data_IF_567656563585
#
_entry.id   IF_567656563585
#
_cell.length_a   1.000
_cell.length_b   1.000
_cell.length_c   1.000
_cell.angle_alpha   90.00
_cell.angle_beta   90.00
_cell.angle_gamma   90.00
#
_symmetry.space_group_name_H-M   'P 1'
#
loop_
_entity.id
_entity.type
_entity.pdbx_description
1 polymer ?
#
# COMPACT_ATOMS: atom_id res chain seq x y z
N UNK A 1 0.89 7.58 26.84
CA UNK A 1 0.07 6.62 25.70
C UNK A 1 0.98 6.73 24.47
N UNK A 2 1.81 5.78 24.05
CA UNK A 2 2.75 5.84 22.60
C UNK A 2 1.82 5.75 21.94
N UNK A 3 1.53 6.62 20.63
CA UNK A 3 0.35 6.85 19.95
C UNK A 3 1.19 6.19 18.21
N UNK A 4 0.48 5.43 17.57
CA UNK A 4 0.35 5.17 16.83
C UNK A 4 0.64 5.33 15.53
N UNK A 5 0.27 7.02 15.72
CA UNK A 5 1.52 8.11 14.43
C UNK A 5 2.34 8.78 15.06
N UNK A 6 3.52 8.23 14.55
CA UNK A 6 4.95 9.08 14.90
C UNK A 6 5.49 10.06 13.92
N UNK A 7 6.22 11.02 14.32
CA UNK A 7 7.17 11.74 13.92
C UNK A 7 8.37 10.54 14.00
N UNK A 8 9.72 11.17 12.86
CA UNK A 8 10.68 11.11 12.73
C UNK A 8 11.51 12.17 12.15
N UNK A 9 12.75 12.38 13.36
CA UNK A 9 13.44 14.05 13.10
C UNK A 9 12.38 14.90 12.76
N UNK A 10 12.61 15.56 11.44
CA UNK A 10 11.50 17.03 11.25
C UNK A 10 10.23 16.37 10.40
N UNK A 11 10.19 15.22 10.27
CA UNK A 11 9.24 14.76 9.56
C UNK A 11 7.90 13.85 10.17
N UNK A 12 6.87 14.39 9.87
CA UNK A 12 5.39 13.92 10.49
C UNK A 12 4.51 13.34 9.32
N UNK A 13 4.04 12.55 9.66
CA UNK A 13 2.99 11.77 8.85
C UNK A 13 1.69 12.83 8.39
N UNK A 14 1.99 13.21 7.21
CA UNK A 14 0.38 13.96 6.09
C UNK A 14 -0.82 13.05 6.19
N UNK A 15 -1.27 13.28 7.18
CA UNK A 15 -3.14 12.23 7.04
C UNK A 15 -4.36 13.14 6.69
N UNK A 16 -4.63 12.70 5.62
CA UNK A 16 -5.96 13.56 5.32
C UNK A 16 -7.35 12.91 6.14
N UNK A 17 -8.10 13.87 6.56
CA UNK A 17 -8.82 13.60 8.04
C UNK A 17 -9.87 12.80 7.82
N UNK A 18 -10.37 12.40 6.22
CA UNK A 18 -11.00 11.45 5.81
C UNK A 18 -10.71 9.57 6.32
N UNK A 19 -9.26 10.10 6.48
CA UNK A 19 -8.30 8.27 6.62
C UNK A 19 -9.00 7.82 7.82
N UNK A 20 -8.87 6.24 7.50
CA UNK A 20 -8.91 5.08 8.79
C UNK A 20 -7.46 4.50 9.14
N UNK A 21 -6.91 4.68 9.94
CA UNK A 21 -5.65 4.56 10.66
C UNK A 21 -6.28 3.59 12.18
N UNK A 22 -6.41 1.99 11.79
CA UNK A 22 -6.36 1.03 13.29
C UNK A 22 -5.99 1.66 14.25
N UNK A 23 -5.71 1.01 15.60
CA UNK A 23 -5.41 1.67 16.81
C UNK A 23 -3.48 0.64 16.95
N UNK A 24 -3.87 -0.63 16.43
CA UNK A 24 -2.79 -1.30 16.26
C UNK A 24 -2.23 -0.87 15.08
N UNK A 25 -2.16 -0.41 14.32
CA UNK A 25 -1.31 -0.37 12.99
C UNK A 25 -0.43 0.72 13.61
N UNK A 26 0.93 1.09 12.64
CA UNK A 26 2.19 2.11 12.90
C UNK A 26 2.39 2.76 11.75
N UNK A 27 2.09 4.05 12.15
CA UNK A 27 2.78 5.13 10.83
C UNK A 27 3.62 6.28 11.51
N UNK A 28 4.65 6.00 10.79
CA UNK A 28 6.01 6.69 10.87
C UNK A 28 6.93 7.56 9.69
N UNK A 29 7.40 8.34 10.03
CA UNK A 29 8.05 9.98 9.24
C UNK A 29 7.71 10.54 8.14
N UNK A 30 8.15 10.23 7.44
CA UNK A 30 7.52 11.68 5.83
C UNK A 30 6.16 10.23 5.02
N UNK A 31 5.35 9.95 5.69
CA UNK A 31 4.44 9.58 4.97
C UNK A 31 2.90 10.46 4.78
N UNK A 32 2.38 10.23 3.71
CA UNK A 32 2.03 11.03 3.10
C UNK A 32 0.35 9.82 2.67
N UNK A 33 -0.83 9.91 3.39
CA UNK A 33 -1.72 9.65 3.00
C UNK A 33 -2.81 10.81 2.84
N UNK A 34 -3.27 10.42 1.00
CA UNK A 34 -4.57 10.71 0.53
C UNK A 34 -6.10 10.36 1.27
N UNK A 35 -7.01 11.08 0.64
CA UNK A 35 -8.35 10.68 0.69
C UNK A 35 -8.41 9.44 1.23
N UNK A 36 -9.67 9.04 1.74
CA UNK A 36 -10.28 7.53 2.41
C UNK A 36 -9.30 6.69 2.56
N UNK A 37 -7.74 7.24 2.57
CA UNK A 37 -7.14 5.48 2.41
C UNK A 37 -7.19 4.75 3.78
N UNK A 38 -7.18 3.76 3.72
CA UNK A 38 -7.21 2.83 5.33
C UNK A 38 -6.12 2.12 5.59
N UNK A 39 -5.53 2.19 7.22
CA UNK A 39 -4.49 1.36 7.43
C UNK A 39 -5.01 0.46 8.60
N UNK A 40 -5.15 -0.85 7.99
CA UNK A 40 -5.61 -2.13 9.04
C UNK A 40 -5.21 -2.39 9.94
N UNK A 41 -5.32 -3.83 11.10
CA UNK A 41 -4.58 -3.76 11.84
C UNK A 41 -3.33 -4.22 11.89
N UNK A 42 -2.43 -3.90 13.01
CA UNK A 42 -1.34 -4.83 12.87
C UNK A 42 0.14 -4.16 11.26
N UNK A 43 -0.74 -3.18 10.52
CA UNK A 43 0.11 -2.92 9.57
C UNK A 43 0.83 -1.82 9.60
N UNK A 44 2.43 -1.90 9.08
CA UNK A 44 3.44 -0.82 9.77
C UNK A 44 3.62 -0.34 8.40
N UNK A 45 3.79 1.31 8.55
CA UNK A 45 4.15 2.02 7.28
C UNK A 45 5.20 2.68 8.21
N UNK A 46 6.36 2.60 7.59
CA UNK A 46 7.74 3.76 7.97
C UNK A 46 8.49 4.30 6.78
N UNK A 47 8.54 5.18 6.41
CA UNK A 47 9.08 6.46 5.97
C UNK A 47 10.04 6.98 6.74
N UNK A 48 10.67 6.37 7.21
CA UNK A 48 12.20 7.27 8.76
C UNK A 48 13.62 7.54 7.50
N UNK A 49 13.66 6.95 6.23
CA UNK A 49 14.80 7.29 5.08
C UNK A 49 14.84 7.52 3.98
N UNK A 50 13.61 7.41 3.67
CA UNK A 50 12.83 7.93 2.40
C UNK A 50 11.58 8.21 2.71
N UNK A 51 10.57 8.79 1.51
CA UNK A 51 8.85 9.06 1.30
C UNK A 51 8.02 8.06 1.10
N UNK A 52 7.07 7.65 1.95
CA UNK A 52 6.26 6.99 1.60
C UNK A 52 4.93 7.87 0.93
N UNK A 53 3.92 7.55 -0.26
CA UNK A 53 3.32 8.64 -0.32
C UNK A 53 1.75 6.90 -1.29
N UNK A 54 1.03 7.60 -0.70
CA UNK A 54 -0.15 6.45 -0.63
C UNK A 54 -1.98 7.42 -1.11
N UNK A 55 -1.90 7.08 -2.39
CA UNK A 55 -2.91 7.55 -3.22
C UNK A 55 -4.59 7.48 -2.86
N UNK A 56 -5.67 8.22 -3.34
CA UNK A 56 -6.81 8.36 -2.85
C UNK A 56 -7.27 6.53 -2.81
N UNK A 57 -8.40 6.66 -2.34
CA UNK A 57 -8.98 5.11 -2.26
C UNK A 57 -8.10 3.85 -1.63
N UNK A 58 -6.64 3.63 -1.57
CA UNK A 58 -6.85 3.08 -1.47
C UNK A 58 -6.30 1.95 -0.12
N UNK A 59 -6.23 0.75 -0.35
CA UNK A 59 -6.36 0.15 1.77
C UNK A 59 -4.85 -0.55 1.54
N UNK A 60 -4.39 -0.70 2.81
CA UNK A 60 -2.94 -1.25 3.43
C UNK A 60 -3.88 -2.37 4.30
N UNK A 61 -4.15 -3.35 3.86
CA UNK A 61 -4.58 -4.32 4.94
C UNK A 61 -3.57 -5.19 6.04
N UNK A 62 -4.33 -5.55 6.97
CA UNK A 62 -3.76 -6.24 8.26
C UNK A 62 -2.49 -7.02 7.97
N UNK A 63 -1.32 -6.54 9.06
CA UNK A 63 -0.06 -7.03 8.86
C UNK A 63 0.66 -6.67 7.63
N UNK A 64 0.51 -5.28 6.78
CA UNK A 64 1.53 -5.18 5.72
C UNK A 64 2.84 -4.57 6.50
N UNK A 65 3.86 -4.78 5.60
CA UNK A 65 4.77 -4.69 6.18
C UNK A 65 5.69 -3.06 4.91
N UNK A 66 5.27 -2.00 4.98
CA UNK A 66 5.76 -1.06 3.73
C UNK A 66 6.96 -0.19 4.29
N UNK A 67 7.95 -0.28 3.58
CA UNK A 67 9.39 0.53 3.62
C UNK A 67 10.02 0.83 2.82
N UNK A 68 11.28 1.80 2.79
CA UNK A 68 11.87 2.22 1.67
C UNK A 68 13.53 1.90 2.07
N UNK A 69 13.90 2.08 0.98
CA UNK A 69 15.77 1.92 0.34
C UNK A 69 16.47 3.50 0.83
N UNK A 70 17.59 3.85 1.97
CA UNK A 70 17.73 5.35 2.47
C UNK A 70 18.45 5.53 1.28
N UNK A 71 18.57 6.79 1.00
CA UNK A 71 19.22 7.66 0.28
C UNK A 71 20.97 7.68 0.59
N UNK A 72 22.06 7.46 -0.61
CA UNK A 72 22.72 6.94 -0.47
C UNK A 72 23.72 7.74 -1.20
N UNK A 73 25.33 8.04 -1.65
CA UNK A 73 26.47 8.65 -2.56
C UNK A 73 26.26 7.34 -3.93
N UNK A 74 25.61 5.88 -4.00
CA UNK A 74 25.56 5.76 -5.18
C UNK A 74 24.15 5.75 -5.51
N UNK A 75 23.05 6.18 -4.72
CA UNK A 75 21.83 5.79 -4.67
C UNK A 75 21.13 7.64 -4.20
N UNK A 76 21.52 8.57 -4.46
CA UNK A 76 21.21 9.72 -3.72
C UNK A 76 19.51 9.97 -3.72
N UNK A 77 18.89 9.47 -4.87
CA UNK A 77 17.09 9.24 -4.83
C UNK A 77 16.50 8.50 -3.95
N UNK A 78 17.60 7.59 -3.16
CA UNK A 78 17.05 6.36 -2.23
C UNK A 78 15.84 5.57 -3.16
N UNK A 79 15.18 4.93 -3.01
CA UNK A 79 13.80 4.47 -3.34
C UNK A 79 12.27 4.39 -2.29
N UNK A 80 11.98 5.72 -2.97
CA UNK A 80 10.64 5.98 -2.43
C UNK A 80 9.85 5.23 -2.63
N UNK A 81 8.51 4.85 -1.77
CA UNK A 81 7.16 3.59 -1.99
C UNK A 81 6.32 4.81 -2.39
N UNK A 82 6.05 4.78 -3.64
CA UNK A 82 5.35 5.28 -3.99
C UNK A 82 3.30 4.41 -4.32
N UNK A 83 2.63 4.80 -3.89
CA UNK A 83 1.39 3.61 -4.53
C UNK A 83 0.13 4.64 -4.75
N UNK A 84 -0.26 3.85 -6.29
CA UNK A 84 -1.36 4.92 -6.53
C UNK A 84 -2.78 5.28 -6.25
N UNK A 85 -3.61 5.54 -6.74
CA UNK A 85 -5.15 5.59 -6.40
C UNK A 85 -6.07 4.05 -6.31
N UNK A 86 -6.94 3.69 -5.53
CA UNK A 86 -7.50 2.47 -5.89
C UNK A 86 -6.61 1.45 -5.65
N UNK A 87 -5.45 1.37 -5.20
CA UNK A 87 -4.69 0.14 -4.66
C UNK A 87 -5.33 -0.81 -3.48
N UNK A 88 -5.26 -2.27 -3.93
CA UNK A 88 -5.98 -3.13 -2.75
C UNK A 88 -4.77 -3.92 -2.37
N UNK A 89 -3.69 -3.33 -1.27
CA UNK A 89 -2.65 -4.27 -0.65
C UNK A 89 -3.24 -5.24 0.10
N UNK A 90 -3.37 -6.42 -0.09
CA UNK A 90 -3.50 -7.82 0.29
C UNK A 90 -2.78 -7.97 1.41
N UNK A 91 -3.70 -8.49 2.77
CA UNK A 91 -2.95 -8.88 3.92
C UNK A 91 -1.69 -9.53 4.14
N UNK A 92 -0.81 -9.29 4.88
CA UNK A 92 0.65 -9.65 4.86
C UNK A 92 1.43 -9.55 3.99
N UNK A 93 1.01 -8.40 3.03
CA UNK A 93 2.06 -8.13 1.94
C UNK A 93 2.99 -6.89 2.36
N UNK A 94 4.38 -7.47 1.79
CA UNK A 94 5.66 -6.54 2.18
C UNK A 94 5.96 -5.55 0.92
N UNK A 95 6.34 -4.56 1.21
CA UNK A 95 6.53 -3.65 0.04
C UNK A 95 7.43 -2.78 0.21
N UNK A 96 8.58 -2.83 -0.56
CA UNK A 96 9.82 -2.54 0.14
C UNK A 96 10.28 -1.15 -1.51
N UNK A 97 10.55 -0.02 -1.29
CA UNK A 97 10.65 1.07 -2.16
C UNK A 97 10.03 0.90 -3.41
N UNK A 98 9.19 0.13 -3.91
CA UNK A 98 8.77 0.24 -4.69
C UNK A 98 7.54 1.00 -5.54
N UNK A 99 7.01 1.14 -6.43
CA UNK A 99 5.91 2.26 -7.48
C UNK A 99 5.08 1.47 -7.84
N UNK A 100 4.07 1.64 -7.73
CA UNK A 100 2.49 0.81 -7.67
C UNK A 100 1.81 1.48 -8.30
N UNK A 101 0.94 1.87 -9.61
CA UNK A 101 0.16 2.84 -10.22
C UNK A 101 -1.25 2.40 -9.87
N UNK A 102 -2.04 2.94 -10.57
CA UNK A 102 -3.50 2.87 -9.96
C UNK A 102 -4.19 1.84 -10.30
N UNK A 103 -5.66 1.63 -9.29
CA UNK A 103 -6.35 0.35 -9.43
C UNK A 103 -5.80 -0.86 -9.82
N UNK A 104 -4.66 -0.81 -8.79
CA UNK A 104 -3.53 -2.71 -8.37
C UNK A 104 -4.15 -3.34 -7.41
N UNK A 105 -4.29 -4.78 -7.28
CA UNK A 105 -4.57 -5.45 -6.52
C UNK A 105 -2.68 -6.12 -6.41
N UNK A 106 -2.67 -5.97 -5.26
CA UNK A 106 -1.54 -6.85 -4.63
C UNK A 106 -1.73 -8.38 -3.77
N UNK A 107 -2.09 -9.32 -4.09
CA UNK A 107 -2.22 -11.05 -3.74
C UNK A 107 -1.76 -10.79 -2.19
N UNK A 108 -2.84 -11.61 -1.11
CA UNK A 108 -2.28 -11.69 0.33
C UNK A 108 -0.94 -12.30 -0.04
N UNK A 109 -0.09 -12.31 1.12
CA UNK A 109 0.97 -12.68 1.06
C UNK A 109 2.54 -12.73 0.12
N UNK A 110 2.05 -11.53 -0.57
CA UNK A 110 3.10 -11.13 -1.34
C UNK A 110 4.02 -9.66 -1.15
N UNK A 111 5.43 -10.59 -1.83
CA UNK A 111 6.11 -9.62 -2.03
C UNK A 111 6.79 -8.21 -2.85
N UNK A 112 7.21 -7.22 -2.84
CA UNK A 112 7.18 -6.17 -3.91
C UNK A 112 8.39 -5.55 -3.45
N UNK A 113 9.51 -5.55 -4.49
CA UNK A 113 10.97 -5.54 -3.64
C UNK A 113 11.09 -4.28 -4.38
N UNK A 114 12.56 -3.25 -4.21
CA UNK A 114 12.95 -2.25 -4.69
C UNK A 114 12.84 -1.42 -5.71
N UNK A 115 12.77 -0.70 -6.53
CA UNK A 115 12.31 0.15 -8.06
C UNK A 115 11.37 -0.93 -9.00
N UNK A 116 10.40 -1.93 -8.31
CA UNK A 116 9.82 -2.66 -9.21
C UNK A 116 8.70 -1.35 -9.52
N UNK A 117 8.15 -1.61 -10.87
CA UNK A 117 7.48 -0.51 -10.97
C UNK A 117 6.07 -1.66 -11.59
N UNK A 118 4.91 -1.61 -10.86
CA UNK A 118 3.86 -1.93 -11.19
C UNK A 118 3.16 -0.84 -12.10
N UNK A 119 2.18 -0.98 -13.44
CA UNK A 119 1.94 -0.21 -14.23
C UNK A 119 0.35 0.19 -13.52
N UNK A 120 -0.51 0.33 -14.08
CA UNK A 120 -2.28 0.64 -13.65
C UNK A 120 -2.29 -0.99 -14.09
N UNK A 121 -3.87 -1.12 -13.36
CA UNK A 121 -4.64 -2.21 -13.82
C UNK A 121 -3.99 -3.92 -13.83
N UNK A 122 -3.12 -3.50 -12.61
CA UNK A 122 -2.55 -4.75 -12.51
C UNK A 122 -3.30 -5.43 -11.40
N UNK A 123 -3.34 -7.15 -11.52
CA UNK A 123 -3.47 -8.28 -10.82
C UNK A 123 -2.32 -9.00 -10.23
N UNK A 124 -1.59 -8.90 -9.03
CA UNK A 124 -0.85 -9.92 -8.66
C UNK A 124 -1.34 -11.16 -7.87
N UNK A 125 -1.05 -12.19 -8.45
CA UNK A 125 -1.70 -13.46 -7.29
C UNK A 125 -1.19 -13.82 -5.85
N UNK A 126 -1.63 -14.03 -4.72
CA UNK A 126 -1.24 -14.48 -3.51
C UNK A 126 -0.08 -15.44 -3.11
N UNK A 127 0.82 -14.80 -2.64
CA UNK A 127 2.08 -15.44 -2.03
C UNK A 127 3.23 -15.27 -3.26
N UNK A 128 3.24 -13.83 -4.10
CA UNK A 128 3.92 -13.68 -5.21
C UNK A 128 5.14 -12.89 -4.77
N UNK A 129 6.49 -12.81 -5.57
CA UNK A 129 7.73 -11.94 -5.46
C UNK A 129 7.56 -11.24 -6.79
N UNK A 130 7.76 -10.20 -6.64
CA UNK A 130 7.88 -8.89 -7.28
C UNK A 130 10.01 -8.87 -7.34
N UNK A 131 10.89 -9.40 -8.42
CA UNK A 131 11.91 -8.45 -7.80
C UNK A 131 12.35 -7.47 -8.29
N UNK A 132 13.57 -6.64 -8.06
CA UNK A 132 13.94 -5.17 -7.61
C UNK A 132 14.38 -5.14 -9.11
N UNK A 133 13.18 -3.91 -9.65
CA UNK A 133 13.63 -3.03 -11.13
C UNK A 133 12.13 -4.19 -11.97
N UNK A 134 11.85 -5.12 -12.02
CA UNK A 134 11.04 -5.22 -12.39
C UNK A 134 9.82 -4.63 -12.77
N UNK A 135 9.19 -4.53 -14.01
CA UNK A 135 7.99 -3.64 -14.42
C UNK A 135 7.32 -4.80 -15.17
N UNK A 136 6.59 -4.38 -14.32
CA UNK A 136 4.59 -5.39 -14.59
C UNK A 136 3.81 -5.03 -15.43
N UNK A 137 3.34 -5.07 -16.75
CA UNK A 137 2.86 -3.96 -17.58
C UNK A 137 1.27 -4.25 -16.96
N UNK A 138 0.73 -3.37 -17.88
CA UNK A 138 -0.55 -2.77 -17.01
C UNK A 138 -1.45 -4.20 -18.09
N UNK A 139 -2.62 -4.48 -17.36
CA UNK A 139 -4.18 -5.30 -17.72
C UNK A 139 -3.45 -6.76 -17.58
N UNK A 140 -2.82 -6.94 -17.06
CA UNK A 140 -2.04 -8.70 -16.97
C UNK A 140 -2.20 -9.09 -15.60
N UNK A 141 -2.41 -9.96 -15.35
CA UNK A 141 -2.28 -11.33 -13.83
C UNK A 141 -0.83 -11.49 -13.99
N UNK A 142 -0.50 -11.24 -12.48
CA UNK A 142 1.35 -12.23 -12.73
C UNK A 142 1.12 -12.83 -11.33
N UNK A 143 1.39 -14.03 -11.45
CA UNK A 143 1.69 -14.84 -10.54
C UNK A 143 3.08 -15.75 -10.02
N UNK A 144 3.60 -16.04 -8.71
CA UNK A 144 4.83 -16.39 -8.44
C UNK A 144 6.28 -15.95 -8.18
N UNK A 145 6.78 -17.12 -7.88
CA UNK A 145 8.32 -16.19 -6.95
C UNK A 145 9.55 -16.68 -7.56
N UNK A 146 9.71 -16.30 -8.65
CA UNK A 146 9.72 -14.80 -9.24
C UNK A 146 8.19 -15.06 -9.43
N UNK A 147 7.44 -13.47 -9.89
CA UNK A 147 6.64 -13.34 -10.79
C UNK A 147 6.75 -13.75 -12.02
N UNK A 148 5.87 -14.49 -12.98
CA UNK A 148 5.78 -14.34 -14.36
C UNK A 148 4.63 -13.77 -15.11
N UNK A 149 4.43 -12.83 -16.40
CA UNK A 149 2.59 -12.60 -16.53
C UNK A 149 2.09 -13.37 -16.75
N UNK A 150 1.42 -13.66 -16.45
CA UNK A 150 0.49 -15.26 -17.10
C UNK A 150 -0.54 -15.45 -18.56
N UNK A 151 -1.61 -14.34 -18.58
CA UNK A 151 -2.57 -13.79 -19.06
C UNK A 151 -2.90 -12.80 -18.63
N UNK A 152 -3.80 -11.85 -20.18
CA UNK A 152 -4.46 -10.18 -19.80
C UNK A 152 -5.24 -10.89 -18.65
N UNK A 153 -5.94 -9.49 -18.25
CA UNK A 153 -7.23 -9.46 -17.12
C UNK A 153 -8.40 -9.46 -18.15
N UNK A 154 -9.45 -10.65 -17.71
CA UNK A 154 -10.83 -10.40 -17.86
C UNK A 154 -11.48 -8.69 -17.42
N UNK A 155 -12.24 -8.80 -18.15
CA UNK A 155 -12.99 -7.43 -18.43
C UNK A 155 -14.05 -7.58 -16.54
N UNK A 156 -14.34 -8.94 -15.94
CA UNK A 156 -14.91 -8.86 -14.96
C UNK A 156 -13.48 -8.62 -13.70
N UNK A 157 -12.18 -8.95 -14.09
CA UNK A 157 -11.10 -9.17 -12.69
C UNK A 157 -11.08 -7.46 -12.88
N UNK A 158 -10.69 -6.52 -14.27
CA UNK A 158 -10.50 -5.34 -14.31
C UNK A 158 -11.09 -4.34 -14.05
N UNK A 159 -12.79 -4.77 -13.81
CA UNK A 159 -13.90 -4.15 -12.52
C UNK A 159 -13.73 -4.39 -11.21
N UNK A 160 -13.12 -5.63 -10.98
CA UNK A 160 -12.59 -5.92 -9.41
C UNK A 160 -12.02 -5.42 -8.79
N UNK A 161 -10.51 -4.61 -9.72
CA UNK A 161 -9.61 -3.94 -8.91
C UNK A 161 -9.96 -2.48 -8.28
N UNK A 162 -11.20 -1.53 -9.03
CA UNK A 162 -12.08 -0.48 -8.36
C UNK A 162 -12.95 -0.78 -7.59
N UNK A 163 -13.74 -1.94 -7.97
CA UNK A 163 -14.52 -2.55 -6.83
C UNK A 163 -13.96 -2.86 -5.38
N UNK A 164 -12.97 -3.56 -5.58
CA UNK A 164 -12.14 -4.03 -3.88
C UNK A 164 -11.90 -2.71 -3.57
N UNK A 165 -11.17 -1.49 -3.88
CA UNK A 165 -10.98 -0.72 -3.37
C UNK A 165 -11.87 0.12 -2.61
N UNK A 166 -12.89 0.19 -3.42
CA UNK A 166 -13.86 1.27 -3.40
C UNK A 166 -14.96 0.51 -1.80
N UNK A 167 -14.66 -0.75 -2.32
CA UNK A 167 -15.85 -2.11 -0.92
C UNK A 167 -14.88 -1.73 0.30
N UNK A 168 -13.48 -1.36 0.43
CA UNK A 168 -12.69 -1.43 1.77
C UNK A 168 -12.89 0.18 2.29
N UNK A 169 -12.99 1.37 1.04
CA UNK A 169 -13.79 2.56 1.89
C UNK A 169 -15.11 2.61 2.35
N UNK A 170 -15.94 1.45 2.15
CA UNK A 170 -17.18 1.21 2.81
C UNK A 170 -16.54 0.76 3.87
N UNK A 171 -16.09 -0.31 4.06
CA UNK A 171 -16.10 -0.69 5.48
C UNK A 171 -15.03 0.00 6.29
N UNK A 172 -13.87 0.71 5.95
CA UNK A 172 -13.29 1.56 7.21
C UNK A 172 -14.21 2.52 7.77
N UNK A 173 -15.32 3.21 6.51
CA UNK A 173 -16.43 4.12 7.05
C UNK A 173 -17.21 3.40 8.33
N UNK A 174 -17.64 2.13 8.40
CA UNK A 174 -18.52 1.16 9.30
C UNK A 174 -17.55 1.18 10.62
N UNK A 175 -16.25 1.13 10.37
CA UNK A 175 -15.70 1.00 11.50
C UNK A 175 -15.26 1.96 12.23
N UNK A 176 -15.26 3.14 11.74
CA UNK A 176 -15.37 4.77 12.03
C UNK A 176 -16.42 5.10 12.74
N UNK A 177 -17.60 4.50 12.08
CA UNK A 177 -18.76 4.65 13.01
C UNK A 177 -19.37 4.42 14.28
N UNK A 178 -18.39 2.75 14.26
CA UNK A 178 -18.70 1.69 15.13
C UNK A 178 -18.04 2.36 16.34
N UNK A 179 -16.83 2.81 16.30
CA UNK A 179 -15.79 3.70 17.06
C UNK A 179 -16.29 4.37 17.48
N UNK A 180 -16.86 5.41 17.15
CA UNK A 180 -17.41 6.46 17.55
C UNK A 180 -18.78 6.33 18.52
N UNK A 181 -19.33 4.98 18.38
CA UNK A 181 -20.78 4.65 19.54
C UNK A 181 -20.27 4.25 20.68
N UNK A 182 -18.84 3.90 20.42
CA UNK A 182 -18.56 2.85 21.90
C UNK A 182 -17.41 3.67 22.46
N UNK A 183 -17.32 5.01 22.38
CA UNK A 183 -16.30 5.86 22.71
C UNK A 183 -17.02 6.64 24.23
N UNK A 184 -17.76 6.26 25.22
CA UNK A 184 -18.77 6.35 26.29
C UNK A 184 -18.00 6.56 27.43
#
# INVERSE_FOLDING_TARGET
>A
MTHNIRSYLEHRPQIDSSCYIDEMAVVIGEVSLAENVSVWPFAVIRGDVDSIQIGKNSNVQDHCMLHVSHKNASKPQGSPLIIGEEVTVGHHVNLHGCRIGDRVLVGINSIILDDAIIENDVMIGAGSLVPPRKVLKSGYLYVGQPVQQVRPLTEKELAFLSYSALHYVKVMNQHKLHQNEHSV
#
